data_IF_905171692670
#
_entry.id   IF_905171692670
#
_cell.length_a   1.000
_cell.length_b   1.000
_cell.length_c   1.000
_cell.angle_alpha   90.00
_cell.angle_beta   90.00
_cell.angle_gamma   90.00
#
_symmetry.space_group_name_H-M   'P 1'
#
loop_
_entity.id
_entity.type
_entity.pdbx_description
1 polymer ?
#
# COMPACT_ATOMS: atom_id res chain seq x y z
N UNK A 1 19.06 -18.63 -2.08
CA UNK A 1 18.41 -17.74 -0.74
C UNK A 1 19.48 -17.74 -0.11
N UNK A 2 19.66 -16.74 0.33
CA UNK A 2 20.78 -15.75 1.72
C UNK A 2 20.80 -17.04 2.74
N UNK A 3 21.33 -17.33 3.30
CA UNK A 3 21.77 -18.01 5.04
C UNK A 3 21.03 -16.80 5.71
N UNK A 4 21.47 -15.93 5.63
CA UNK A 4 21.13 -15.09 6.66
C UNK A 4 20.03 -14.20 6.84
N UNK A 5 19.10 -14.53 5.71
CA UNK A 5 17.20 -13.76 5.90
C UNK A 5 16.79 -14.87 6.76
N UNK A 6 16.65 -15.52 7.38
CA UNK A 6 16.04 -16.71 8.16
C UNK A 6 16.29 -16.41 9.22
N UNK A 7 17.87 -16.30 9.54
CA UNK A 7 18.04 -15.55 10.56
C UNK A 7 17.75 -13.99 11.02
N UNK A 8 17.95 -13.49 9.97
CA UNK A 8 17.45 -11.86 10.25
C UNK A 8 15.71 -11.79 10.69
N UNK A 9 15.11 -12.44 10.31
CA UNK A 9 13.79 -12.77 10.84
C UNK A 9 13.26 -13.49 12.14
N UNK A 10 14.13 -14.38 12.48
CA UNK A 10 14.43 -14.64 13.92
C UNK A 10 14.76 -13.55 15.01
N UNK A 11 15.93 -12.68 14.42
CA UNK A 11 16.47 -11.62 15.20
C UNK A 11 15.52 -10.41 15.49
N UNK A 12 14.47 -10.36 14.41
CA UNK A 12 13.78 -9.52 14.68
C UNK A 12 12.22 -9.54 15.03
N UNK A 13 12.12 -10.76 15.12
CA UNK A 13 10.97 -11.36 15.23
C UNK A 13 9.70 -11.32 14.63
N UNK A 14 9.67 -10.89 13.31
CA UNK A 14 8.86 -11.09 12.35
C UNK A 14 8.49 -12.33 11.23
N UNK A 15 7.58 -11.72 10.39
CA UNK A 15 7.32 -12.63 9.39
C UNK A 15 6.68 -11.57 8.15
N UNK A 16 6.63 -11.84 7.28
CA UNK A 16 6.77 -11.04 5.73
C UNK A 16 5.28 -11.25 4.81
N UNK A 17 4.32 -9.94 5.24
CA UNK A 17 3.24 -10.43 3.43
C UNK A 17 3.61 -9.79 2.58
N UNK A 18 4.04 -10.12 0.92
CA UNK A 18 3.79 -9.48 0.11
C UNK A 18 2.98 -9.93 -1.18
N UNK A 19 3.14 -8.91 -2.20
CA UNK A 19 2.35 -9.44 -3.07
C UNK A 19 3.54 -9.28 -4.69
N UNK A 20 2.95 -9.77 -5.39
CA UNK A 20 3.42 -10.08 -6.83
C UNK A 20 2.28 -9.45 -8.01
N UNK A 21 1.89 -8.02 -8.38
CA UNK A 21 1.02 -8.09 -9.48
C UNK A 21 1.38 -8.69 -10.61
N UNK A 22 2.54 -8.90 -11.16
CA UNK A 22 2.70 -9.64 -12.63
C UNK A 22 2.37 -11.16 -12.47
N UNK A 23 2.39 -12.15 -10.73
CA UNK A 23 2.23 -13.20 -11.32
C UNK A 23 0.91 -12.94 -10.54
N UNK A 24 0.22 -12.45 -9.72
CA UNK A 24 -0.95 -12.43 -9.36
C UNK A 24 -1.10 -13.43 -8.06
N UNK A 25 -0.31 -12.74 -7.16
CA UNK A 25 0.30 -13.82 -5.75
C UNK A 25 0.16 -12.98 -4.41
N UNK A 26 -0.44 -13.38 -3.46
CA UNK A 26 -0.08 -13.00 -2.30
C UNK A 26 0.81 -14.38 -1.77
N UNK A 27 1.87 -13.75 -0.73
CA UNK A 27 2.81 -14.81 -0.15
C UNK A 27 2.63 -14.39 1.29
N UNK A 28 2.79 -15.38 2.40
CA UNK A 28 3.21 -15.06 3.67
C UNK A 28 4.60 -16.07 3.78
N UNK A 29 4.95 -14.84 4.33
CA UNK A 29 6.49 -15.66 4.72
C UNK A 29 6.46 -15.66 6.10
N UNK A 30 7.43 -16.89 6.40
CA UNK A 30 7.48 -17.07 7.98
C UNK A 30 8.57 -17.69 8.09
N UNK A 31 9.01 -18.66 9.60
CA UNK A 31 10.07 -19.08 9.81
C UNK A 31 9.53 -20.62 9.76
N UNK A 32 10.18 -21.73 9.55
CA UNK A 32 9.82 -22.60 10.09
C UNK A 32 10.70 -23.17 10.94
N UNK A 33 9.91 -23.65 12.12
CA UNK A 33 10.34 -24.06 13.59
C UNK A 33 11.34 -25.37 13.68
N UNK A 34 11.21 -26.11 12.39
CA UNK A 34 12.26 -27.42 12.07
C UNK A 34 13.54 -26.94 11.05
N UNK A 35 13.39 -25.07 10.76
CA UNK A 35 14.64 -24.71 10.21
C UNK A 35 14.37 -24.30 8.86
N UNK A 36 14.99 -23.35 8.51
CA UNK A 36 14.60 -22.64 7.16
C UNK A 36 13.41 -21.84 7.28
N UNK A 37 13.09 -21.45 5.95
CA UNK A 37 11.50 -20.37 5.52
C UNK A 37 10.45 -21.42 5.74
N UNK A 38 9.19 -20.90 6.00
CA UNK A 38 7.72 -21.23 5.80
C UNK A 38 7.36 -20.35 4.00
N UNK A 39 6.46 -20.64 3.58
CA UNK A 39 6.56 -19.91 2.65
C UNK A 39 4.31 -20.09 2.15
N UNK A 40 3.58 -19.85 2.44
CA UNK A 40 2.06 -19.73 1.85
C UNK A 40 2.04 -18.96 0.64
N UNK A 41 1.68 -19.29 -0.49
CA UNK A 41 1.30 -18.92 -1.73
C UNK A 41 -0.14 -18.75 -2.07
N UNK A 42 -1.10 -17.68 -2.15
CA UNK A 42 -2.50 -17.58 -3.31
C UNK A 42 -2.78 -17.28 -3.98
N UNK A 43 -3.49 -17.22 -5.15
CA UNK A 43 -3.42 -16.41 -6.54
C UNK A 43 -4.55 -15.41 -6.17
N UNK A 44 -4.16 -14.21 -6.57
CA UNK A 44 -4.97 -13.21 -6.36
C UNK A 44 -4.82 -12.42 -7.66
N UNK A 45 -5.62 -12.25 -9.42
CA UNK A 45 -5.15 -11.54 -10.16
C UNK A 45 -4.90 -10.62 -9.85
N UNK A 46 -3.57 -9.52 -10.56
CA UNK A 46 -3.46 -8.15 -10.63
C UNK A 46 -2.97 -8.16 -8.59
N UNK A 47 -2.50 -8.84 -7.50
CA UNK A 47 -2.35 -8.64 -5.93
C UNK A 47 -1.60 -7.15 -6.52
N UNK A 48 -2.21 -6.25 -5.29
CA UNK A 48 -1.48 -4.96 -5.65
C UNK A 48 -1.58 -4.73 -3.81
N UNK A 49 -2.21 -3.47 -3.59
CA UNK A 49 -2.25 -3.09 -1.85
C UNK A 49 -2.34 -4.03 -0.77
N UNK A 50 -1.49 -4.19 -0.02
CA UNK A 50 -1.38 -5.15 0.85
C UNK A 50 -1.32 -4.28 2.52
N UNK A 51 -1.99 -4.68 3.07
CA UNK A 51 -2.18 -3.84 4.90
C UNK A 51 -2.42 -5.16 5.83
N UNK A 52 -1.85 -4.98 7.16
CA UNK A 52 -2.36 -5.77 7.97
C UNK A 52 -2.81 -4.98 9.16
N UNK A 53 -3.83 -4.66 9.63
CA UNK A 53 -4.08 -3.94 10.79
C UNK A 53 -5.18 -4.97 12.17
N UNK A 54 -4.24 -5.26 13.46
CA UNK A 54 -4.67 -5.92 14.44
C UNK A 54 -4.81 -7.42 13.66
N UNK A 55 -5.89 -7.78 13.89
CA UNK A 55 -6.36 -9.33 13.33
C UNK A 55 -6.90 -9.39 12.02
N UNK A 56 -6.70 -7.96 10.98
CA UNK A 56 -7.78 -7.94 9.81
C UNK A 56 -6.28 -7.83 8.98
N UNK A 57 -6.60 -8.46 7.67
CA UNK A 57 -5.40 -8.79 6.53
C UNK A 57 -6.36 -7.96 5.93
N UNK A 58 -6.02 -6.95 4.69
CA UNK A 58 -6.99 -6.52 3.39
C UNK A 58 -6.09 -6.57 2.13
N UNK A 59 -6.36 -6.99 1.01
CA UNK A 59 -6.02 -7.11 -0.16
C UNK A 59 -6.65 -6.24 -0.87
N UNK A 60 -5.95 -4.99 -1.98
CA UNK A 60 -6.27 -4.78 -3.45
C UNK A 60 -6.11 -5.47 -4.42
N UNK A 61 -7.09 -6.13 -5.35
CA UNK A 61 -7.15 -7.10 -6.68
C UNK A 61 -7.13 -6.58 -7.98
N UNK A 62 -7.32 -7.45 -8.84
CA UNK A 62 -7.50 -6.51 -10.37
C UNK A 62 -8.82 -5.88 -10.26
N UNK A 63 -9.72 -6.89 -9.78
CA UNK A 63 -10.99 -5.96 -9.77
C UNK A 63 -11.60 -6.86 -8.35
N UNK A 64 -11.29 -6.36 -7.14
CA UNK A 64 -11.61 -6.79 -5.86
C UNK A 64 -11.12 -6.39 -4.71
N UNK A 65 -11.66 -5.93 -3.65
CA UNK A 65 -10.43 -5.85 -2.93
C UNK A 65 -11.13 -6.91 -1.60
N UNK A 66 -10.35 -7.33 -1.04
CA UNK A 66 -10.59 -8.78 -0.39
C UNK A 66 -10.12 -8.44 1.27
N UNK A 67 -10.87 -8.88 2.54
CA UNK A 67 -11.08 -9.11 4.18
C UNK A 67 -10.37 -10.43 4.74
N UNK A 68 -9.33 -10.40 5.09
CA UNK A 68 -9.08 -11.75 5.61
C UNK A 68 -9.19 -11.42 7.19
N UNK A 69 -9.88 -12.26 8.36
CA UNK A 69 -9.74 -11.99 9.59
C UNK A 69 -8.76 -13.19 10.13
N UNK A 70 -7.75 -13.44 10.66
CA UNK A 70 -7.01 -13.88 11.90
C UNK A 70 -7.85 -14.70 12.33
N UNK A 71 -8.11 -16.12 12.39
CA UNK A 71 -9.44 -16.86 13.29
C UNK A 71 -8.53 -17.80 14.44
N UNK A 72 -7.27 -17.47 14.55
CA UNK A 72 -6.75 -18.05 15.65
C UNK A 72 -6.51 -17.45 17.17
N UNK A 73 -6.95 -17.67 17.83
CA UNK A 73 -6.81 -17.47 19.47
C UNK A 73 -5.23 -17.81 19.85
N UNK A 74 -4.95 -17.18 20.81
CA UNK A 74 -3.77 -17.67 22.02
C UNK A 74 -3.95 -19.04 22.30
N UNK A 75 -3.31 -19.88 21.53
CA UNK A 75 -2.92 -20.94 22.44
C UNK A 75 -3.13 -22.26 21.66
N UNK A 76 -4.16 -22.26 20.33
CA UNK A 76 -4.17 -23.09 19.84
C UNK A 76 -3.29 -23.82 19.00
N UNK A 77 -3.50 -25.19 18.39
CA UNK A 77 -2.02 -25.95 18.25
C UNK A 77 -1.24 -25.29 17.03
N UNK A 78 -2.32 -24.96 16.13
CA UNK A 78 -1.73 -24.07 15.16
C UNK A 78 -0.61 -22.91 15.41
N UNK A 79 -0.79 -22.32 16.77
CA UNK A 79 0.00 -21.38 16.79
C UNK A 79 1.28 -22.01 16.91
N UNK A 80 1.70 -23.32 17.49
CA UNK A 80 3.15 -23.82 17.78
C UNK A 80 4.26 -23.86 16.11
N UNK A 81 3.38 -23.46 15.28
CA UNK A 81 3.96 -23.28 13.97
C UNK A 81 3.35 -22.56 12.78
N UNK A 82 2.41 -21.21 13.49
CA UNK A 82 2.23 -20.25 12.88
C UNK A 82 1.20 -18.97 13.73
N UNK A 83 2.02 -17.62 12.98
CA UNK A 83 1.71 -16.57 13.76
C UNK A 83 0.22 -16.26 13.56
N UNK A 84 -0.73 -16.74 12.03
CA UNK A 84 -1.94 -16.16 12.13
C UNK A 84 -1.96 -17.24 11.44
N UNK A 85 -3.84 -17.15 10.94
CA UNK A 85 -4.33 -18.07 9.54
C UNK A 85 -5.62 -17.05 9.45
N UNK A 86 -5.24 -16.16 8.18
CA UNK A 86 -6.20 -15.46 7.61
C UNK A 86 -7.05 -15.96 6.54
N UNK A 87 -8.25 -15.95 6.98
CA UNK A 87 -9.27 -16.51 6.28
C UNK A 87 -10.31 -15.47 5.77
N UNK A 88 -10.44 -15.49 3.90
CA UNK A 88 -11.89 -14.81 3.34
C UNK A 88 -12.68 -14.82 4.62
N UNK A 89 -13.14 -13.12 4.62
CA UNK A 89 -14.55 -12.72 5.02
C UNK A 89 -15.29 -12.03 4.57
N UNK A 90 -15.05 -11.27 3.44
CA UNK A 90 -15.54 -10.12 2.66
C UNK A 90 -14.66 -10.03 1.47
N UNK A 91 -15.66 -9.98 0.46
CA UNK A 91 -15.27 -9.66 -0.91
C UNK A 91 -16.00 -9.00 -1.34
N UNK A 92 -15.38 -7.70 -1.46
CA UNK A 92 -16.06 -6.72 -2.40
C UNK A 92 -15.22 -6.71 -4.25
N UNK A 93 -16.49 -6.84 -5.20
CA UNK A 93 -16.31 -7.51 -6.33
C UNK A 93 -16.59 -5.60 -6.81
N UNK A 94 -15.46 -4.71 -7.71
CA UNK A 94 -15.16 -3.34 -7.53
C UNK A 94 -15.19 -3.02 -9.19
N UNK A 95 -14.57 -4.53 -9.97
CA UNK A 95 -14.27 -4.23 -10.95
C UNK A 95 -12.71 -3.19 -10.99
N UNK A 96 -12.09 -3.08 -12.65
CA UNK A 96 -11.09 -2.57 -12.87
C UNK A 96 -10.96 -1.05 -12.29
N UNK A 97 -10.40 -0.65 -10.92
CA UNK A 97 -10.44 0.24 -10.40
C UNK A 97 -8.87 0.79 -10.54
N UNK A 98 -7.99 -0.16 -10.61
CA UNK A 98 -6.61 -0.14 -10.41
C UNK A 98 -6.29 0.09 -8.79
N UNK A 99 -6.21 -0.15 -7.65
CA UNK A 99 -6.72 -0.18 -6.61
C UNK A 99 -5.02 -0.82 -6.19
N UNK A 100 -4.13 0.56 -6.12
CA UNK A 100 -2.66 0.51 -5.72
C UNK A 100 -2.54 0.58 -4.49
N UNK A 101 -3.05 1.17 -3.19
CA UNK A 101 -2.76 1.02 -1.88
C UNK A 101 -4.21 0.78 -1.14
N UNK A 102 -3.98 0.30 0.20
CA UNK A 102 -5.07 0.07 0.73
C UNK A 102 -4.73 0.27 2.30
N UNK A 103 -5.77 0.51 3.29
CA UNK A 103 -5.58 1.06 4.58
C UNK A 103 -6.92 0.25 5.58
N UNK A 104 -7.08 -0.05 6.79
CA UNK A 104 -7.99 0.07 7.47
C UNK A 104 -8.41 1.21 8.80
N UNK A 105 -9.33 1.28 8.30
CA UNK A 105 -9.74 3.04 9.38
C UNK A 105 -9.73 2.68 10.21
N UNK A 106 -10.09 3.00 11.68
CA UNK A 106 -10.06 3.23 12.89
C UNK A 106 -11.78 2.53 13.06
N UNK A 107 -12.48 2.83 12.40
CA UNK A 107 -14.23 1.76 12.63
C UNK A 107 -14.00 -0.06 12.15
N UNK A 108 -13.02 0.42 11.21
CA UNK A 108 -12.75 -1.06 10.60
C UNK A 108 -13.29 -1.16 9.70
N UNK A 109 -13.51 -0.10 8.36
CA UNK A 109 -13.58 0.19 7.11
C UNK A 109 -12.48 -0.10 6.32
N UNK A 110 -12.54 -0.51 5.08
CA UNK A 110 -11.36 -0.28 4.37
C UNK A 110 -11.41 0.49 3.52
N UNK A 111 -10.46 1.52 3.50
CA UNK A 111 -10.19 2.75 2.31
C UNK A 111 -9.12 1.93 1.59
N UNK A 112 -9.28 2.91 0.30
CA UNK A 112 -8.25 2.30 -0.97
C UNK A 112 -7.91 3.52 -1.83
N UNK A 113 -6.60 3.39 -2.51
CA UNK A 113 -6.39 4.38 -3.58
C UNK A 113 -6.96 3.88 -4.66
N UNK A 114 -7.96 4.29 -5.27
CA UNK A 114 -8.62 4.55 -6.43
C UNK A 114 -8.04 5.23 -7.58
N UNK A 115 -6.46 4.50 -8.14
CA UNK A 115 -5.79 4.90 -9.37
C UNK A 115 -6.52 5.57 -10.62
N UNK A 116 -7.76 4.63 -10.68
CA UNK A 116 -8.32 5.04 -12.21
C UNK A 116 -9.19 6.40 -11.89
N UNK A 117 -9.81 6.42 -10.97
CA UNK A 117 -10.58 7.65 -10.38
C UNK A 117 -9.61 8.96 -9.82
N UNK A 118 -8.16 8.56 -9.52
CA UNK A 118 -7.40 9.88 -8.57
C UNK A 118 -8.33 9.58 -7.56
N UNK A 119 -8.72 9.00 -6.70
CA UNK A 119 -9.40 8.97 -5.29
C UNK A 119 -8.85 8.31 -4.70
N UNK A 120 -9.41 9.04 -2.92
CA UNK A 120 -9.49 8.03 -1.88
C UNK A 120 -11.05 7.42 -1.97
N UNK A 121 -11.22 6.19 -1.88
CA UNK A 121 -12.32 5.32 -2.06
C UNK A 121 -12.55 4.08 -0.56
N UNK A 122 -13.67 4.02 -0.70
CA UNK A 122 -14.23 3.24 -0.01
C UNK A 122 -14.91 1.83 -0.87
N UNK A 123 -14.97 0.48 -0.44
CA UNK A 123 -15.89 -0.25 -1.06
C UNK A 123 -17.25 0.34 -1.11
N UNK A 124 -18.40 -0.10 -1.87
CA UNK A 124 -19.53 -0.03 -2.33
C UNK A 124 -20.74 -1.22 -2.61
N UNK A 125 -21.48 -1.23 -1.85
CA UNK A 125 -22.45 -2.31 -2.31
C UNK A 125 -23.03 -2.25 -2.87
N UNK A 126 -22.71 -0.86 -3.99
CA UNK A 126 -23.87 -0.57 -5.08
C UNK A 126 -23.27 -0.29 -6.17
N UNK A 127 -22.48 0.67 -6.18
CA UNK A 127 -21.91 1.31 -7.08
C UNK A 127 -19.81 1.08 -7.53
N UNK A 128 -20.05 -0.10 -7.38
CA UNK A 128 -18.17 -0.41 -6.56
C UNK A 128 -17.42 -0.10 -5.55
N UNK A 129 -17.43 1.15 -5.78
CA UNK A 129 -17.03 2.29 -4.89
C UNK A 129 -17.73 3.36 -4.62
N UNK A 130 -17.40 4.35 -3.43
CA UNK A 130 -17.91 5.50 -3.14
C UNK A 130 -16.47 6.36 -2.85
N UNK A 131 -16.08 7.61 -3.84
CA UNK A 131 -15.07 8.18 -3.16
C UNK A 131 -15.49 9.40 -1.76
N UNK A 132 -14.00 9.31 -1.30
CA UNK A 132 -14.31 9.81 0.10
C UNK A 132 -13.43 11.23 0.26
N UNK A 133 -12.42 11.35 -0.71
CA UNK A 133 -11.63 12.69 -0.62
C UNK A 133 -11.05 12.33 -2.74
N UNK A 134 -10.48 13.59 -2.86
CA UNK A 134 -9.53 13.60 -3.73
C UNK A 134 -8.89 14.67 -4.16
N UNK A 135 -7.69 14.68 -4.47
CA UNK A 135 -6.54 15.71 -5.06
C UNK A 135 -7.63 17.19 -5.04
N UNK A 136 -6.90 18.01 -4.34
CA UNK A 136 -7.75 19.23 -4.87
C UNK A 136 -7.82 19.87 -6.25
N UNK A 137 -6.26 19.63 -7.18
CA UNK A 137 -6.13 19.75 -8.32
C UNK A 137 -7.32 18.87 -9.55
N UNK A 138 -7.51 17.74 -9.15
CA UNK A 138 -8.31 17.39 -10.14
C UNK A 138 -9.73 17.56 -10.14
N UNK A 139 -10.03 18.27 -11.32
CA UNK A 139 -11.24 19.02 -11.58
C UNK A 139 -12.68 18.14 -11.47
N UNK A 140 -12.40 16.82 -11.71
CA UNK A 140 -13.60 15.45 -12.11
C UNK A 140 -13.38 14.44 -11.36
N UNK A 141 -14.16 14.00 -10.92
CA UNK A 141 -14.50 11.94 -11.05
C UNK A 141 -14.55 11.46 -12.28
N UNK A 142 -13.26 11.05 -12.82
CA UNK A 142 -14.06 10.87 -13.99
C UNK A 142 -12.39 9.41 -14.47
N UNK A 143 -12.88 8.34 -15.14
CA UNK A 143 -12.28 7.17 -15.12
C UNK A 143 -10.90 7.56 -16.42
N UNK A 144 -10.41 8.68 -15.47
CA UNK A 144 -9.16 9.13 -16.46
C UNK A 144 -8.07 8.83 -15.60
N UNK A 145 -6.81 7.88 -15.63
CA UNK A 145 -5.71 8.54 -14.40
C UNK A 145 -4.71 9.75 -14.77
N UNK A 146 -5.39 10.60 -14.13
CA UNK A 146 -4.67 12.05 -14.52
C UNK A 146 -3.57 12.16 -13.58
N UNK A 147 -3.46 11.76 -12.47
CA UNK A 147 -1.92 12.23 -11.39
C UNK A 147 -1.36 10.84 -11.14
N UNK A 148 -1.88 9.60 -11.33
CA UNK A 148 -1.31 8.21 -10.84
C UNK A 148 -1.15 8.33 -9.57
N UNK A 149 -2.14 8.47 -8.84
CA UNK A 149 -2.61 8.30 -7.43
C UNK A 149 -2.23 6.72 -6.84
N UNK A 150 -0.77 7.09 -6.52
CA UNK A 150 -0.89 5.29 -5.65
C UNK A 150 -0.43 4.61 -4.37
N UNK A 151 -0.05 5.86 -3.70
CA UNK A 151 0.09 5.18 -2.22
C UNK A 151 -0.82 6.14 -1.20
N UNK A 152 -0.58 5.92 0.06
CA UNK A 152 -1.52 5.95 1.19
C UNK A 152 -0.55 5.60 2.51
N UNK A 153 -0.86 6.19 3.33
CA UNK A 153 -0.18 6.34 4.52
C UNK A 153 -1.56 6.26 5.83
N UNK A 154 -2.09 5.56 6.77
CA UNK A 154 -2.55 5.49 7.60
C UNK A 154 -1.92 6.36 8.31
N UNK A 155 -2.40 7.59 9.29
CA UNK A 155 -2.25 7.48 10.41
C UNK A 155 -3.66 7.44 11.94
N UNK A 156 -3.61 6.78 13.03
CA UNK A 156 -4.67 6.74 13.72
C UNK A 156 -5.69 6.22 13.30
N UNK A 157 -5.41 5.25 12.31
CA UNK A 157 -7.01 4.99 11.49
C UNK A 157 -7.48 5.30 10.64
N UNK A 158 -6.79 6.72 10.46
CA UNK A 158 -7.64 7.74 9.30
C UNK A 158 -6.05 7.83 7.99
N UNK A 159 -6.85 8.13 7.08
CA UNK A 159 -5.88 8.58 5.37
C UNK A 159 -5.31 9.61 6.22
N UNK A 160 -3.85 9.78 6.22
CA UNK A 160 -2.95 10.98 6.29
C UNK A 160 -2.10 11.74 4.76
N UNK A 161 -1.31 11.10 4.78
CA UNK A 161 -0.57 11.33 3.39
C UNK A 161 -0.50 10.11 2.26
N UNK A 162 -0.98 10.80 1.12
CA UNK A 162 -1.08 10.01 -0.38
C UNK A 162 0.37 10.33 -1.25
N UNK A 163 0.15 9.48 -1.46
CA UNK A 163 1.51 9.85 -3.14
C UNK A 163 0.87 10.07 -4.92
N UNK A 164 1.38 11.10 -5.42
CA UNK A 164 0.80 10.70 -7.18
C UNK A 164 2.37 10.98 -7.47
N UNK A 165 1.99 9.84 -8.53
CA UNK A 165 3.29 10.41 -9.95
C UNK A 165 3.57 12.16 -10.25
N UNK A 166 2.46 12.32 -10.81
CA UNK A 166 2.47 14.33 -10.99
C UNK A 166 1.57 14.90 -10.43
N UNK A 167 1.00 15.95 -10.30
CA UNK A 167 0.52 17.43 -10.29
C UNK A 167 -0.22 17.27 -11.38
N UNK A 168 -1.10 16.53 -11.92
CA UNK A 168 -1.41 16.34 -13.60
C UNK A 168 -2.93 15.95 -12.99
N UNK A 169 -4.12 16.90 -13.74
CA UNK A 169 -5.45 17.18 -14.10
C UNK A 169 -5.60 16.62 -15.43
N UNK A 170 -4.69 16.07 -16.40
CA UNK A 170 -5.02 15.90 -17.59
C UNK A 170 -4.72 13.92 -17.72
N UNK A 171 -5.86 13.24 -18.21
CA UNK A 171 -5.83 12.06 -18.53
C UNK A 171 -4.46 11.93 -19.11
N UNK A 172 -3.48 10.61 -18.36
CA UNK A 172 -2.15 9.54 -18.24
C UNK A 172 -1.35 10.79 -18.43
N UNK A 173 -1.58 12.48 -18.10
CA UNK A 173 -0.63 13.85 -18.25
C UNK A 173 0.85 13.25 -17.04
N UNK A 174 0.44 12.36 -16.23
CA UNK A 174 1.85 12.02 -15.21
C UNK A 174 2.69 11.48 -16.36
N UNK A 175 2.06 10.54 -17.02
CA UNK A 175 3.56 9.58 -17.92
C UNK A 175 4.86 10.46 -18.45
N UNK A 176 4.49 11.87 -18.81
CA UNK A 176 6.13 12.43 -19.13
C UNK A 176 6.30 13.32 -17.92
N UNK A 177 5.80 13.21 -16.99
CA UNK A 177 6.47 13.78 -15.32
C UNK A 177 7.31 12.65 -14.55
N UNK A 178 7.34 11.73 -15.45
CA UNK A 178 7.82 11.00 -14.46
C UNK A 178 9.29 10.60 -13.62
N UNK A 179 9.88 11.69 -13.94
CA UNK A 179 11.31 11.98 -13.63
C UNK A 179 11.69 13.02 -12.49
N UNK A 180 10.33 13.47 -12.33
CA UNK A 180 10.72 14.90 -11.27
C UNK A 180 9.23 15.36 -11.18
N UNK A 181 7.91 14.71 -11.83
CA UNK A 181 6.97 15.77 -11.01
C UNK A 181 6.19 15.01 -9.93
N UNK A 182 6.81 13.89 -9.25
CA UNK A 182 5.93 13.36 -8.14
C UNK A 182 5.92 14.15 -7.01
N UNK A 183 4.74 13.81 -6.32
CA UNK A 183 4.41 14.79 -5.23
C UNK A 183 3.88 13.80 -4.04
N UNK A 184 4.34 14.14 -2.51
CA UNK A 184 3.53 13.95 -0.99
C UNK A 184 2.30 14.97 -1.47
N UNK A 185 0.72 14.38 -0.85
CA UNK A 185 -0.04 15.33 -0.67
C UNK A 185 -0.40 14.71 1.03
N UNK A 186 -0.73 15.96 1.89
CA UNK A 186 -1.09 15.81 3.02
C UNK A 186 -2.93 15.87 2.94
N UNK A 187 -3.57 14.69 3.30
CA UNK A 187 -5.06 14.07 2.71
C UNK A 187 -6.36 15.28 4.05
N UNK A 188 -5.66 16.05 5.03
CA UNK A 188 -6.51 16.55 5.37
C UNK A 188 -6.52 18.07 5.09
N UNK A 189 -4.89 18.73 4.80
CA UNK A 189 -4.72 20.49 4.30
C UNK A 189 -4.94 19.99 2.68
N UNK A 190 -5.01 19.17 1.81
CA UNK A 190 -5.27 19.18 0.63
C UNK A 190 -3.57 19.46 -0.31
N UNK A 191 -2.55 20.00 0.80
CA UNK A 191 -1.45 20.73 0.39
C UNK A 191 -0.42 20.02 -0.31
N UNK A 192 0.40 20.06 -0.93
CA UNK A 192 1.39 19.49 -1.62
C UNK A 192 2.72 19.74 -0.54
N UNK A 193 3.41 18.75 0.49
CA UNK A 193 4.28 18.60 1.88
C UNK A 193 5.39 17.89 1.26
N UNK A 194 5.73 17.15 -0.27
CA UNK A 194 7.17 17.29 -0.89
C UNK A 194 6.23 16.87 -2.39
N UNK A 195 7.54 17.41 -3.69
CA UNK A 195 7.56 17.32 -4.69
C UNK A 195 8.98 17.31 -5.27
N UNK A 196 9.09 16.95 -6.26
CA UNK A 196 10.08 16.64 -7.30
C UNK A 196 10.42 15.32 -7.37
N UNK A 197 9.56 14.12 -6.52
CA UNK A 197 9.91 13.03 -6.55
C UNK A 197 9.88 11.95 -7.86
N UNK A 198 10.93 11.32 -8.24
CA UNK A 198 10.31 10.30 -9.30
C UNK A 198 9.72 8.77 -9.14
N UNK A 199 8.50 9.34 -9.33
CA UNK A 199 7.60 8.64 -8.97
C UNK A 199 7.30 8.27 -7.86
N UNK A 200 6.88 8.67 -6.56
CA UNK A 200 6.77 8.36 -5.46
C UNK A 200 5.39 7.14 -5.26
N UNK A 201 5.97 5.97 -3.99
CA UNK A 201 5.19 5.22 -3.63
C UNK A 201 5.28 4.81 -2.23
N UNK A 202 4.13 4.14 -1.66
CA UNK A 202 4.37 3.86 -0.44
C UNK A 202 4.46 4.60 0.75
N UNK A 203 4.32 5.95 0.72
CA UNK A 203 4.47 6.33 1.94
C UNK A 203 4.00 5.76 3.15
N UNK A 204 4.05 5.82 4.15
CA UNK A 204 4.63 5.33 5.50
C UNK A 204 4.56 6.11 6.71
N UNK A 205 4.25 6.21 8.32
CA UNK A 205 4.76 6.83 9.08
C UNK A 205 4.95 6.17 10.22
N UNK A 206 6.51 6.48 10.33
CA UNK A 206 6.77 5.30 11.22
C UNK A 206 7.87 6.49 12.61
N UNK A 207 7.55 6.18 13.61
CA UNK A 207 8.13 7.14 15.32
C UNK A 207 7.83 8.57 14.80
N UNK A 208 6.44 8.74 14.25
CA UNK A 208 5.96 10.46 13.78
C UNK A 208 6.71 11.02 12.63
N UNK A 209 7.30 10.09 12.17
CA UNK A 209 8.44 10.33 10.43
C UNK A 209 7.52 9.88 9.19
N UNK A 210 7.59 10.83 8.16
CA UNK A 210 7.31 10.38 6.99
C UNK A 210 8.13 9.27 6.29
N UNK A 211 8.08 8.36 5.87
CA UNK A 211 8.99 7.51 4.67
C UNK A 211 8.22 7.45 3.88
N UNK A 212 8.72 7.81 2.53
CA UNK A 212 8.66 7.39 1.28
C UNK A 212 9.30 6.49 0.16
N UNK A 213 8.96 6.15 -0.41
CA UNK A 213 9.79 4.82 -1.67
C UNK A 213 9.88 6.57 -2.65
N UNK A 214 10.83 6.75 -3.28
CA UNK A 214 11.31 7.73 -4.70
C UNK A 214 11.66 6.54 -5.43
N UNK A 215 10.81 6.21 -5.69
CA UNK A 215 10.77 4.86 -6.70
C UNK A 215 11.48 4.51 -7.57
N UNK A 216 11.45 5.92 -8.70
CA UNK A 216 12.05 5.82 -10.21
C UNK A 216 13.27 6.13 -9.72
N UNK A 217 14.29 6.06 -8.67
CA UNK A 217 14.93 6.41 -8.76
C UNK A 217 16.09 5.25 -7.36
N UNK A 218 14.85 4.46 -6.89
CA UNK A 218 15.12 3.83 -6.16
C UNK A 218 15.84 3.97 -4.68
N UNK A 219 15.23 4.92 -4.22
CA UNK A 219 15.51 5.00 -2.81
C UNK A 219 14.53 5.15 -1.75
N UNK A 220 14.83 4.76 -0.74
CA UNK A 220 13.62 4.85 0.79
C UNK A 220 14.76 6.09 0.98
N UNK A 221 13.93 7.12 1.41
CA UNK A 221 13.87 8.11 2.27
C UNK A 221 12.96 8.59 3.21
N UNK A 222 13.29 9.53 4.21
CA UNK A 222 12.08 10.98 4.74
C UNK A 222 11.80 11.61 4.08
N UNK A 223 10.36 12.23 4.37
CA UNK A 223 9.92 13.57 3.73
C UNK A 223 10.20 14.57 5.16
N UNK A 224 10.80 15.58 5.28
CA UNK A 224 11.33 16.52 6.13
C UNK A 224 10.16 17.63 6.08
N UNK A 225 8.91 17.34 6.57
CA UNK A 225 7.78 18.12 6.69
C UNK A 225 8.09 19.70 7.21
N UNK A 226 8.89 20.15 7.43
CA UNK A 226 9.39 21.36 7.92
C UNK A 226 9.63 21.86 6.42
N UNK A 227 10.52 21.69 5.78
CA UNK A 227 11.40 22.00 4.70
C UNK A 227 10.21 21.44 2.90
N UNK A 228 9.96 20.29 2.94
CA UNK A 228 9.26 19.61 2.01
C UNK A 228 10.44 18.87 1.48
N UNK A 229 11.49 18.49 1.79
CA UNK A 229 12.97 18.40 1.28
C UNK A 229 12.71 16.14 1.57
N UNK A 230 12.71 15.75 0.64
CA UNK A 230 13.25 14.51 0.66
C UNK A 230 14.63 14.46 0.87
N UNK A 231 14.86 13.52 2.03
CA UNK A 231 16.54 12.87 2.72
C UNK A 231 16.11 11.16 2.47
N UNK A 232 16.96 11.22 1.18
CA UNK A 232 17.55 9.69 0.82
C UNK A 232 17.90 8.59 2.17
N UNK A 233 17.76 7.99 2.29
CA UNK A 233 18.66 6.90 3.93
C UNK A 233 19.04 5.65 2.82
N UNK A 234 18.72 4.95 2.13
CA UNK A 234 18.76 3.74 1.85
C UNK A 234 18.70 3.42 0.10
N UNK A 235 19.74 3.28 -0.99
CA UNK A 235 19.44 3.03 -2.02
C UNK A 235 18.92 1.56 -2.21
N UNK A 236 18.49 1.20 -3.08
CA UNK A 236 17.12 0.16 -3.03
C UNK A 236 17.66 -0.35 -4.94
N UNK A 237 18.28 -1.10 -5.22
CA UNK A 237 18.47 -1.51 -6.72
C UNK A 237 17.28 -2.21 -7.45
N UNK A 238 16.62 -1.08 -8.73
CA UNK A 238 15.43 -1.27 -8.93
C UNK A 238 14.34 -0.58 -8.79
N UNK A 239 13.34 -0.79 -9.35
CA UNK A 239 12.37 -0.25 -8.69
C UNK A 239 11.64 -0.26 -7.88
N UNK A 240 11.51 0.46 -6.70
CA UNK A 240 10.88 -0.13 -5.35
C UNK A 240 9.48 0.32 -5.25
N UNK A 241 8.63 -0.93 -4.39
CA UNK A 241 7.49 -0.75 -4.17
C UNK A 241 6.79 -1.77 -3.19
N UNK A 242 6.41 -1.56 -2.05
CA UNK A 242 5.71 -2.18 -0.67
C UNK A 242 5.77 -1.47 0.19
#
# INVERSE_FOLDING_TARGET
>A
MSNGFPRLLANLNVSLGFTSYQSGKLYLLGRNPKGGLMVDERLFPKAMGLTVQGHTLALATLFQIQRFENVLDKGQAINHTQDACYVPRLTYTTGVLDAHEIGVMADGRIVFVNTAYNCLAVPSERHSFTPIWMPPFISALLNEDRCHLNGLAMDKGKPRYVTAVSRSDTIDGWRDRRANGGIVIDVESGETVCSGLSMPHSPRIVDGRLWVLNSGSGELGEVDLASGAFRPHVFCPGFVRG
#
